data_IF_543477350612
#
_entry.id   IF_543477350612
#
_cell.length_a   1.000
_cell.length_b   1.000
_cell.length_c   1.000
_cell.angle_alpha   90.00
_cell.angle_beta   90.00
_cell.angle_gamma   90.00
#
_symmetry.space_group_name_H-M   'P 1'
#
loop_
_entity.id
_entity.type
_entity.pdbx_description
1 polymer ?
#
# COMPACT_ATOMS: atom_id res chain seq x y z
N UNK A 1 -33.38 12.48 -19.29
CA UNK A 1 -33.44 12.08 -21.17
C UNK A 1 -34.59 11.33 -21.51
N UNK A 2 -34.92 11.21 -22.40
CA UNK A 2 -36.10 10.36 -22.83
C UNK A 2 -35.75 8.59 -22.85
N UNK A 3 -36.07 7.53 -22.34
CA UNK A 3 -35.28 6.47 -22.56
C UNK A 3 -36.18 5.80 -23.97
N UNK A 4 -34.67 5.49 -24.61
CA UNK A 4 -35.02 5.28 -25.98
C UNK A 4 -35.66 3.66 -26.09
N UNK A 5 -35.65 2.52 -24.99
CA UNK A 5 -36.17 1.50 -25.12
C UNK A 5 -37.54 1.53 -24.74
N UNK A 6 -38.46 2.60 -23.49
CA UNK A 6 -39.33 2.45 -23.35
C UNK A 6 -40.19 2.81 -24.72
N UNK A 7 -39.77 3.62 -25.30
CA UNK A 7 -40.11 4.55 -26.42
C UNK A 7 -40.47 3.04 -27.59
N UNK A 8 -39.65 2.57 -27.91
CA UNK A 8 -39.54 1.22 -28.38
C UNK A 8 -40.84 0.15 -28.14
N UNK A 9 -40.72 0.26 -27.18
CA UNK A 9 -42.05 -0.49 -26.80
C UNK A 9 -43.11 0.02 -26.24
N UNK A 10 -43.72 1.07 -27.02
CA UNK A 10 -45.17 1.75 -27.37
C UNK A 10 -45.58 2.47 -26.44
N UNK A 11 -44.53 3.16 -25.27
CA UNK A 11 -44.61 4.03 -24.36
C UNK A 11 -44.82 5.29 -25.32
N UNK A 12 -45.94 5.85 -24.36
CA UNK A 12 -45.74 7.79 -25.27
C UNK A 12 -44.74 8.46 -24.16
N UNK A 13 -44.12 9.30 -25.53
CA UNK A 13 -42.99 10.02 -25.50
C UNK A 13 -43.68 11.09 -24.31
N UNK A 14 -45.36 11.44 -23.58
CA UNK A 14 -45.93 12.02 -22.57
C UNK A 14 -45.54 11.83 -21.67
N UNK A 15 -45.56 10.49 -21.39
CA UNK A 15 -45.87 9.28 -20.19
C UNK A 15 -44.65 9.84 -19.55
N UNK A 16 -44.65 9.76 -18.12
CA UNK A 16 -43.62 9.71 -17.40
C UNK A 16 -42.82 8.68 -17.01
N UNK A 17 -43.23 7.14 -17.48
CA UNK A 17 -42.75 6.36 -17.38
C UNK A 17 -41.84 6.26 -18.08
N UNK A 18 -41.62 7.17 -19.44
CA UNK A 18 -40.14 7.45 -20.62
C UNK A 18 -39.23 8.15 -20.17
N UNK A 19 -39.28 9.00 -18.69
CA UNK A 19 -38.65 9.85 -18.01
C UNK A 19 -37.64 8.68 -17.71
N UNK A 20 -36.31 9.06 -17.94
CA UNK A 20 -35.21 8.54 -17.38
C UNK A 20 -34.74 9.91 -16.38
N UNK A 21 -34.01 9.71 -15.34
CA UNK A 21 -33.59 10.89 -13.76
C UNK A 21 -32.25 9.98 -14.55
N UNK A 22 -31.48 11.26 -14.65
CA UNK A 22 -30.42 11.08 -14.42
C UNK A 22 -29.53 10.72 -13.18
N UNK A 23 -28.56 10.61 -12.91
CA UNK A 23 -27.51 10.35 -11.48
C UNK A 23 -27.57 11.78 -10.72
N UNK A 24 -27.59 12.59 -11.08
CA UNK A 24 -27.84 13.90 -9.98
C UNK A 24 -29.73 14.49 -9.56
N UNK A 25 -30.59 14.07 -9.93
CA UNK A 25 -32.32 14.19 -9.69
C UNK A 25 -32.11 12.94 -8.62
N UNK A 26 -31.53 11.97 -8.72
CA UNK A 26 -31.80 10.87 -8.11
C UNK A 26 -31.65 10.96 -6.84
N UNK A 27 -30.68 11.68 -6.55
CA UNK A 27 -29.89 12.30 -5.26
C UNK A 27 -30.30 13.40 -4.64
N UNK A 28 -31.31 13.80 -4.67
CA UNK A 28 -32.07 14.94 -4.11
C UNK A 28 -32.09 14.50 -2.83
N UNK A 29 -31.99 15.76 -2.31
CA UNK A 29 -31.83 15.72 -0.75
C UNK A 29 -30.71 14.94 -0.18
N UNK A 30 -29.14 14.97 -0.80
CA UNK A 30 -28.39 13.57 -0.98
C UNK A 30 -27.07 14.54 -1.05
N UNK A 31 -26.09 13.36 -0.99
CA UNK A 31 -24.80 13.94 -1.02
C UNK A 31 -23.94 13.05 -2.59
N UNK A 32 -24.10 13.95 -3.41
CA UNK A 32 -23.41 13.29 -4.90
C UNK A 32 -22.17 13.43 -5.18
N UNK A 33 -20.81 12.29 -4.76
CA UNK A 33 -19.81 12.11 -4.54
C UNK A 33 -19.23 11.63 -5.79
N UNK A 34 -18.36 12.27 -6.67
CA UNK A 34 -17.57 11.78 -7.83
C UNK A 34 -15.84 12.11 -7.58
N UNK A 35 -15.41 11.30 -8.45
CA UNK A 35 -13.97 10.87 -8.75
C UNK A 35 -13.42 12.16 -9.38
N UNK A 36 -12.04 12.38 -9.62
CA UNK A 36 -11.46 13.29 -10.20
C UNK A 36 -12.56 14.45 -11.13
N UNK A 37 -13.10 15.58 -10.99
CA UNK A 37 -13.69 16.23 -11.40
C UNK A 37 -13.24 17.16 -12.77
N UNK A 38 -11.87 17.16 -12.45
CA UNK A 38 -10.75 17.55 -13.44
C UNK A 38 -10.66 16.59 -14.80
N UNK A 39 -11.12 15.64 -15.00
CA UNK A 39 -10.93 14.50 -15.67
C UNK A 39 -12.41 14.52 -16.42
N UNK A 40 -13.49 15.08 -15.82
CA UNK A 40 -14.96 15.06 -16.49
C UNK A 40 -14.62 16.33 -17.85
N UNK A 41 -15.26 15.91 -18.61
CA UNK A 41 -15.88 16.41 -20.30
C UNK A 41 -16.15 18.03 -19.78
N UNK A 42 -15.77 19.05 -20.43
CA UNK A 42 -16.25 20.46 -20.27
C UNK A 42 -17.99 20.31 -20.08
N UNK A 43 -18.57 19.77 -21.10
CA UNK A 43 -19.89 19.67 -21.24
C UNK A 43 -20.85 18.75 -19.67
N UNK A 44 -19.78 18.09 -19.09
CA UNK A 44 -20.69 17.68 -17.93
C UNK A 44 -20.57 18.75 -16.90
N UNK A 45 -19.25 19.32 -17.17
CA UNK A 45 -18.95 20.19 -15.68
C UNK A 45 -19.76 21.53 -16.04
N UNK A 46 -20.29 21.94 -17.29
CA UNK A 46 -21.19 23.04 -17.30
C UNK A 46 -22.46 22.24 -16.89
N UNK A 47 -23.15 20.80 -17.30
CA UNK A 47 -24.06 20.66 -16.69
C UNK A 47 -23.95 20.70 -15.16
N UNK A 48 -23.27 20.52 -14.22
CA UNK A 48 -23.27 19.94 -13.40
C UNK A 48 -23.27 21.63 -12.40
N UNK A 49 -22.97 22.77 -13.30
CA UNK A 49 -22.73 23.88 -12.66
C UNK A 49 -24.32 24.63 -13.05
N UNK A 50 -24.90 24.48 -14.32
CA UNK A 50 -26.28 24.35 -14.15
C UNK A 50 -26.92 24.16 -12.40
N UNK A 51 -27.06 22.71 -12.70
CA UNK A 51 -27.68 22.24 -11.34
C UNK A 51 -27.53 23.11 -9.61
N UNK A 52 -25.61 23.57 -9.69
CA UNK A 52 -25.73 24.17 -8.79
C UNK A 52 -26.47 25.58 -8.77
N UNK A 53 -26.17 26.26 -9.48
CA UNK A 53 -26.77 27.56 -9.58
C UNK A 53 -28.51 27.75 -10.09
N UNK A 54 -29.01 27.27 -10.58
CA UNK A 54 -30.17 27.16 -11.46
C UNK A 54 -31.07 26.67 -10.11
N UNK A 55 -30.62 25.79 -9.41
CA UNK A 55 -30.83 24.58 -8.81
C UNK A 55 -32.10 23.69 -9.42
N UNK A 56 -32.29 23.73 -10.91
CA UNK A 56 -33.28 23.29 -11.57
C UNK A 56 -32.51 22.12 -12.35
N UNK A 57 -33.56 21.05 -13.20
CA UNK A 57 -33.10 20.42 -14.31
C UNK A 57 -34.04 20.16 -15.48
N UNK A 58 -33.88 20.63 -16.29
CA UNK A 58 -34.57 20.73 -17.73
C UNK A 58 -34.59 19.58 -18.65
N UNK A 59 -35.98 18.51 -18.40
CA UNK A 59 -35.77 17.61 -19.21
C UNK A 59 -35.85 17.91 -20.87
N UNK A 60 -35.08 17.77 -21.60
CA UNK A 60 -34.98 18.14 -22.93
C UNK A 60 -36.74 16.97 -23.79
N UNK A 61 -37.40 18.19 -24.29
CA UNK A 61 -38.81 17.13 -25.02
C UNK A 61 -39.68 17.97 -23.88
N UNK A 62 -39.39 18.23 -22.56
CA UNK A 62 -40.66 18.64 -21.44
C UNK A 62 -40.35 20.02 -20.95
N UNK A 63 -41.67 20.86 -20.64
CA UNK A 63 -41.32 22.01 -20.41
C UNK A 63 -41.35 21.82 -18.27
N UNK A 64 -40.68 20.66 -17.88
CA UNK A 64 -40.80 20.51 -16.61
C UNK A 64 -39.42 20.56 -15.90
N UNK A 65 -39.34 21.27 -14.85
CA UNK A 65 -38.34 21.74 -13.94
C UNK A 65 -38.63 21.04 -12.37
N UNK A 66 -37.10 20.55 -12.33
CA UNK A 66 -37.33 20.17 -10.62
C UNK A 66 -36.00 20.71 -9.94
N UNK A 67 -36.96 21.08 -8.68
CA UNK A 67 -35.76 22.05 -7.91
C UNK A 67 -35.27 21.14 -6.63
N UNK A 68 -33.93 20.78 -7.31
CA UNK A 68 -33.02 19.69 -6.56
C UNK A 68 -31.85 20.58 -5.56
N UNK A 69 -32.21 20.10 -4.63
CA UNK A 69 -31.46 20.70 -3.74
C UNK A 69 -30.29 19.31 -3.14
N UNK A 70 -29.20 19.61 -3.37
CA UNK A 70 -28.14 18.22 -3.61
C UNK A 70 -26.40 18.69 -3.03
N UNK A 71 -26.12 18.11 -2.31
CA UNK A 71 -24.61 18.49 -1.97
C UNK A 71 -23.69 17.81 -2.81
N UNK A 72 -22.41 18.32 -3.59
CA UNK A 72 -21.61 18.05 -4.71
C UNK A 72 -20.11 17.87 -3.78
N UNK A 73 -19.55 15.96 -3.78
CA UNK A 73 -18.37 16.02 -2.93
C UNK A 73 -17.56 15.64 -4.06
N UNK A 74 -16.97 15.84 -4.68
CA UNK A 74 -15.97 15.60 -5.86
C UNK A 74 -14.09 15.39 -5.04
N UNK A 75 -13.25 14.59 -5.50
CA UNK A 75 -12.19 14.53 -5.49
C UNK A 75 -11.33 15.43 -6.57
N UNK A 76 -10.27 15.47 -6.44
CA UNK A 76 -9.22 16.15 -7.79
C UNK A 76 -7.93 15.85 -7.28
N UNK A 77 -7.08 15.51 -8.18
CA UNK A 77 -5.44 15.72 -7.92
C UNK A 77 -4.82 16.81 -7.92
N UNK A 78 -4.21 17.94 -7.50
CA UNK A 78 -3.84 19.26 -7.26
C UNK A 78 -3.05 19.27 -8.12
N UNK A 79 -2.25 18.69 -8.88
CA UNK A 79 -1.65 19.15 -10.04
C UNK A 79 -2.31 19.25 -11.59
N UNK A 80 -3.56 18.35 -11.57
CA UNK A 80 -4.67 18.82 -12.29
C UNK A 80 -5.87 19.38 -12.00
N UNK A 81 -6.26 19.99 -10.76
CA UNK A 81 -6.66 21.10 -10.14
C UNK A 81 -6.50 22.39 -10.56
N UNK A 82 -5.25 22.69 -10.46
CA UNK A 82 -4.58 23.73 -10.84
C UNK A 82 -4.08 24.43 -12.05
N UNK A 83 -3.99 23.33 -12.98
CA UNK A 83 -3.87 23.24 -14.45
C UNK A 83 -5.35 24.13 -15.09
N UNK A 84 -4.71 25.15 -15.89
CA UNK A 84 -5.40 26.19 -16.40
C UNK A 84 -6.39 25.14 -17.55
N UNK A 85 -8.15 25.40 -17.66
CA UNK A 85 -8.83 24.83 -18.47
C UNK A 85 -9.39 23.17 -17.66
N UNK A 86 -8.80 22.29 -16.77
CA UNK A 86 -9.31 21.43 -16.12
C UNK A 86 -10.54 21.31 -15.43
N UNK A 87 -10.83 22.82 -14.63
CA UNK A 87 -12.16 22.87 -14.56
C UNK A 87 -12.38 24.17 -14.69
N UNK A 88 -14.23 24.43 -15.24
CA UNK A 88 -14.28 25.45 -15.77
C UNK A 88 -14.50 26.27 -14.04
N UNK A 89 -14.06 27.60 -14.13
CA UNK A 89 -13.74 28.63 -13.39
C UNK A 89 -15.60 28.81 -12.85
N UNK A 90 -16.20 28.90 -13.53
CA UNK A 90 -18.24 28.90 -13.13
C UNK A 90 -18.48 27.81 -12.22
N UNK A 91 -17.68 26.67 -12.13
CA UNK A 91 -17.86 25.78 -11.08
C UNK A 91 -16.69 25.93 -10.38
N UNK A 92 -15.76 25.87 -10.27
CA UNK A 92 -14.67 26.75 -8.97
C UNK A 92 -15.43 27.65 -7.87
N UNK A 93 -15.90 29.18 -8.90
CA UNK A 93 -16.53 29.96 -8.08
C UNK A 93 -18.21 29.60 -7.14
N UNK A 94 -18.40 27.95 -7.44
CA UNK A 94 -19.36 27.48 -6.83
C UNK A 94 -18.89 26.57 -5.67
N UNK A 95 -17.54 26.39 -4.99
CA UNK A 95 -17.32 25.52 -4.48
C UNK A 95 -17.60 26.35 -3.24
N UNK A 96 -17.86 25.71 -1.84
CA UNK A 96 -18.10 26.25 -0.67
C UNK A 96 -17.19 25.88 0.32
N UNK A 97 -16.45 25.03 -0.04
CA UNK A 97 -15.40 24.61 1.11
C UNK A 97 -14.31 23.42 0.40
N UNK A 98 -12.79 23.53 0.68
CA UNK A 98 -12.09 22.94 -0.24
C UNK A 98 -11.32 21.99 1.09
N UNK A 99 -11.21 21.01 1.16
CA UNK A 99 -10.45 20.17 2.05
C UNK A 99 -9.32 19.57 1.23
N UNK A 100 -7.72 20.29 2.01
CA UNK A 100 -6.86 19.48 1.20
C UNK A 100 -6.22 17.97 2.07
N UNK A 101 -6.49 16.97 1.68
CA UNK A 101 -5.84 15.78 2.11
C UNK A 101 -4.50 15.49 2.68
N UNK A 102 -4.03 14.75 3.04
CA UNK A 102 -2.53 14.16 3.42
C UNK A 102 -2.20 13.02 3.46
N UNK A 103 -0.84 12.52 3.19
CA UNK A 103 -1.03 10.50 3.37
C UNK A 103 -0.81 10.93 5.28
N UNK A 104 -0.48 9.97 5.86
CA UNK A 104 -0.48 10.07 7.26
C UNK A 104 0.88 10.31 8.12
N UNK A 105 0.85 11.30 8.71
CA UNK A 105 2.16 12.25 9.12
C UNK A 105 3.04 11.15 10.37
N UNK A 106 2.42 10.05 10.71
CA UNK A 106 3.23 9.01 11.36
C UNK A 106 3.37 7.66 11.02
N UNK A 107 4.31 7.08 11.47
CA UNK A 107 4.58 5.46 10.85
C UNK A 107 2.91 4.87 11.62
N UNK A 108 2.82 4.91 12.73
CA UNK A 108 2.08 4.27 13.42
C UNK A 108 0.53 4.54 13.08
N UNK A 109 0.59 5.53 12.79
CA UNK A 109 -1.08 5.98 12.15
C UNK A 109 -1.13 5.23 10.71
N UNK A 110 0.16 5.12 10.21
CA UNK A 110 0.04 4.55 8.37
C UNK A 110 -0.34 2.85 9.25
N UNK A 111 0.27 2.64 9.88
CA UNK A 111 0.16 1.02 10.40
C UNK A 111 -1.25 0.96 10.31
N UNK A 112 -2.05 2.12 11.73
CA UNK A 112 -3.21 1.58 12.28
C UNK A 112 -4.10 1.22 10.81
N UNK A 113 -4.48 2.35 10.15
CA UNK A 113 -5.02 2.25 8.72
C UNK A 113 -4.34 1.30 7.74
N UNK A 114 -3.32 0.39 7.64
CA UNK A 114 -3.00 -0.50 6.53
C UNK A 114 -3.96 -1.68 7.15
N UNK A 115 -3.67 -2.16 8.96
CA UNK A 115 -4.19 -2.97 9.59
C UNK A 115 -5.86 -2.93 9.26
N UNK A 116 -6.36 -1.98 9.79
CA UNK A 116 -8.00 -1.76 9.24
C UNK A 116 -8.51 -1.88 7.91
N UNK A 117 -7.72 -1.38 6.92
CA UNK A 117 -8.43 -1.48 5.72
C UNK A 117 -7.85 -2.73 4.94
N UNK A 118 -6.53 -3.37 5.61
CA UNK A 118 -6.71 -5.26 5.01
C UNK A 118 -7.55 -5.79 4.97
N UNK A 119 -8.35 -5.71 6.35
CA UNK A 119 -9.06 -6.61 6.92
C UNK A 119 -9.09 -8.02 6.41
N UNK A 120 -8.10 -8.39 7.25
CA UNK A 120 -7.77 -10.02 7.04
C UNK A 120 -7.68 -10.52 8.62
N UNK A 121 -9.04 -11.80 8.09
CA UNK A 121 -8.63 -12.78 8.94
C UNK A 121 -7.38 -13.27 9.00
N UNK A 122 -6.41 -12.90 10.56
CA UNK A 122 -5.49 -13.85 11.22
C UNK A 122 -6.01 -15.25 11.69
N UNK A 123 -6.94 -15.46 11.75
CA UNK A 123 -6.97 -16.64 12.63
C UNK A 123 -8.09 -17.33 12.09
N UNK A 124 -7.73 -19.06 11.93
CA UNK A 124 -8.22 -20.72 11.15
C UNK A 124 -7.53 -21.54 11.48
N UNK A 125 -7.72 -22.81 10.33
CA UNK A 125 -6.75 -23.62 10.89
C UNK A 125 -5.53 -23.38 11.07
N UNK A 126 -5.06 -22.22 9.85
CA UNK A 126 -3.54 -21.72 9.74
C UNK A 126 -3.52 -20.40 10.37
N UNK A 127 -3.55 -20.35 11.50
CA UNK A 127 -3.31 -18.57 12.44
C UNK A 127 -2.01 -18.01 12.20
N UNK A 128 -1.97 -16.71 11.35
CA UNK A 128 -0.98 -15.85 11.48
C UNK A 128 -0.71 -15.31 12.78
N UNK A 129 0.41 -14.88 13.13
CA UNK A 129 0.91 -14.25 14.20
C UNK A 129 1.99 -12.61 13.50
N UNK A 130 1.55 -11.51 13.37
CA UNK A 130 2.62 -10.90 13.00
C UNK A 130 3.40 -9.94 13.51
N UNK A 131 4.33 -9.95 13.78
CA UNK A 131 5.20 -8.92 14.56
C UNK A 131 5.17 -8.18 14.95
N UNK A 132 5.05 -7.00 15.54
CA UNK A 132 4.38 -5.92 14.92
C UNK A 132 5.78 -4.47 14.24
N UNK A 133 7.57 -5.35 14.50
CA UNK A 133 8.64 -4.85 13.51
C UNK A 133 8.20 -5.02 12.12
N UNK A 134 7.38 -6.33 11.88
CA UNK A 134 7.28 -6.39 10.57
C UNK A 134 6.14 -5.75 9.91
N UNK A 135 5.16 -5.41 10.84
CA UNK A 135 3.90 -4.45 10.25
C UNK A 135 4.63 -2.57 9.90
N UNK A 136 5.33 -2.78 11.04
CA UNK A 136 6.36 -1.25 10.88
C UNK A 136 7.47 -1.39 9.44
N UNK A 137 8.20 -2.51 9.31
CA UNK A 137 8.63 -2.18 7.81
C UNK A 137 7.64 -2.25 6.99
N UNK A 138 6.60 -3.13 6.50
CA UNK A 138 5.68 -3.10 5.51
C UNK A 138 5.06 -1.32 5.27
N UNK A 139 4.74 -0.31 6.80
CA UNK A 139 4.63 0.78 6.43
C UNK A 139 6.08 1.63 5.79
N UNK A 140 6.88 1.34 6.48
CA UNK A 140 8.53 1.99 6.44
C UNK A 140 8.72 1.92 4.91
N UNK A 141 8.13 0.65 4.17
CA UNK A 141 8.44 0.43 3.05
C UNK A 141 7.69 1.48 2.17
N UNK A 142 6.57 2.02 2.43
CA UNK A 142 5.51 3.50 1.98
C UNK A 142 6.14 4.77 1.94
N UNK A 143 6.64 4.57 3.37
CA UNK A 143 7.61 5.90 3.61
C UNK A 143 8.75 6.47 3.00
N UNK A 144 9.33 4.92 2.51
CA UNK A 144 10.67 5.18 1.91
C UNK A 144 10.61 5.61 0.70
N UNK A 145 9.19 5.04 0.10
CA UNK A 145 8.99 4.90 -1.69
C UNK A 145 8.38 6.04 -1.87
N UNK A 146 7.64 7.34 -0.54
CA UNK A 146 7.19 8.27 -1.46
C UNK A 146 8.49 9.75 -1.11
N UNK A 147 9.76 8.81 -0.43
CA UNK A 147 10.63 9.83 -0.60
C UNK A 147 11.85 9.32 -1.23
N UNK A 148 11.91 8.55 -2.30
CA UNK A 148 12.72 8.46 -3.30
C UNK A 148 12.85 8.87 -4.50
N UNK A 149 13.71 9.37 -4.96
CA UNK A 149 13.94 10.09 -5.71
C UNK A 149 13.49 9.16 -7.56
N UNK A 150 13.38 7.96 -7.20
CA UNK A 150 13.52 6.90 -8.50
C UNK A 150 11.95 6.66 -8.84
N UNK A 151 10.81 7.42 -7.71
CA UNK A 151 9.43 7.16 -7.89
C UNK A 151 8.84 8.52 -8.15
N UNK A 152 7.90 8.30 -9.26
CA UNK A 152 6.98 9.78 -9.22
C UNK A 152 6.09 10.43 -8.84
N UNK A 153 6.46 11.37 -7.75
CA UNK A 153 6.00 11.87 -7.10
C UNK A 153 4.29 12.66 -7.43
N UNK A 154 4.64 12.97 -9.22
CA UNK A 154 3.13 13.49 -9.54
C UNK A 154 1.86 12.39 -9.20
N UNK A 155 2.43 10.83 -9.85
CA UNK A 155 1.41 9.34 -9.58
C UNK A 155 1.41 9.65 -7.90
N UNK A 156 2.10 9.59 -7.42
CA UNK A 156 2.30 9.80 -5.46
C UNK A 156 2.33 8.20 -5.24
N UNK A 157 2.29 7.86 -4.10
CA UNK A 157 2.50 6.56 -3.63
C UNK A 157 1.22 6.50 -2.68
N UNK A 158 0.43 5.91 -2.58
CA UNK A 158 -0.97 5.62 -2.06
C UNK A 158 -0.83 4.70 -1.27
N UNK A 159 -2.04 4.48 0.07
CA UNK A 159 -2.01 3.76 0.94
C UNK A 159 -2.33 2.36 0.29
N UNK A 160 -2.62 2.43 -0.81
CA UNK A 160 -3.14 0.84 -1.14
C UNK A 160 -1.76 0.08 -1.45
N UNK A 161 -0.73 1.00 -1.06
CA UNK A 161 0.62 -0.27 -1.60
C UNK A 161 0.55 -0.62 -0.57
N UNK A 162 0.99 0.11 0.94
CA UNK A 162 1.36 -0.78 2.11
C UNK A 162 0.33 -1.89 2.60
N UNK A 163 -1.16 -1.57 2.17
CA UNK A 163 -2.07 -2.59 1.84
C UNK A 163 -1.99 -3.76 1.33
N UNK A 164 -1.70 -3.87 0.31
CA UNK A 164 -1.93 -4.73 -0.64
C UNK A 164 -0.26 -5.65 0.25
N UNK A 165 0.94 -4.56 -0.03
CA UNK A 165 2.15 -5.30 0.33
C UNK A 165 1.91 -6.00 2.05
N UNK A 166 0.96 -5.90 2.79
CA UNK A 166 0.57 -6.57 4.31
C UNK A 166 -0.03 -7.52 3.40
N UNK A 167 -1.09 -7.89 3.10
CA UNK A 167 -2.10 -8.79 2.44
C UNK A 167 -0.74 -9.89 1.85
N UNK A 168 -0.23 -9.11 0.85
CA UNK A 168 0.89 -10.10 0.08
C UNK A 168 1.86 -11.01 0.99
N UNK A 169 2.32 -10.17 2.04
CA UNK A 169 3.56 -10.76 3.11
C UNK A 169 2.48 -12.09 4.19
N UNK A 170 1.57 -11.40 4.59
CA UNK A 170 0.54 -12.73 5.20
C UNK A 170 0.30 -13.55 4.94
N UNK A 171 -0.29 -13.90 3.53
CA UNK A 171 -0.36 -14.66 2.15
C UNK A 171 0.73 -15.75 2.48
N UNK A 172 1.85 -15.00 1.77
CA UNK A 172 2.55 -15.62 1.59
C UNK A 172 3.97 -16.49 3.27
N UNK A 173 3.80 -15.97 4.15
CA UNK A 173 4.16 -16.22 5.27
C UNK A 173 2.53 -17.73 5.71
N UNK A 174 1.83 -17.86 5.70
CA UNK A 174 0.76 -18.10 5.51
C UNK A 174 0.81 -19.58 4.99
N UNK A 175 1.27 -19.57 3.71
CA UNK A 175 1.43 -20.79 2.25
C UNK A 175 2.43 -21.49 2.94
N UNK A 176 3.64 -20.45 3.21
CA UNK A 176 4.87 -21.67 4.05
C UNK A 176 4.82 -22.31 4.91
N UNK A 177 3.42 -21.63 5.80
CA UNK A 177 3.74 -22.15 6.87
C UNK A 177 2.61 -23.73 6.28
N UNK A 178 1.81 -23.75 5.54
CA UNK A 178 1.40 -24.55 5.20
C UNK A 178 1.68 -25.54 4.93
N UNK A 179 2.86 -25.28 3.73
CA UNK A 179 3.70 -26.34 3.32
C UNK A 179 4.50 -26.41 4.03
N UNK A 180 5.12 -26.21 5.19
CA UNK A 180 5.87 -26.74 6.36
C UNK A 180 5.41 -27.70 7.29
N UNK A 181 4.08 -27.11 7.56
CA UNK A 181 3.16 -28.25 8.29
C UNK A 181 3.43 -26.81 9.77
N UNK A 182 4.11 -26.07 9.90
CA UNK A 182 4.32 -24.76 10.89
C UNK A 182 2.98 -24.08 11.44
N UNK A 183 2.80 -24.23 12.74
CA UNK A 183 1.50 -23.05 13.01
C UNK A 183 2.09 -22.47 14.84
N UNK A 184 1.83 -21.33 14.45
CA UNK A 184 1.12 -20.55 14.01
C UNK A 184 2.38 -20.20 12.52
N UNK A 185 1.85 -19.71 11.74
CA UNK A 185 2.41 -18.81 10.41
C UNK A 185 3.38 -17.44 11.08
N UNK A 186 4.33 -17.43 10.74
CA UNK A 186 4.63 -16.44 11.42
C UNK A 186 5.80 -15.42 10.06
N UNK A 187 5.63 -14.16 9.61
CA UNK A 187 5.75 -13.46 8.51
C UNK A 187 7.32 -13.00 9.06
N UNK A 188 8.71 -13.48 7.95
CA UNK A 188 9.86 -13.10 8.19
C UNK A 188 10.30 -12.39 6.88
N UNK A 189 11.64 -12.16 6.69
CA UNK A 189 12.75 -11.17 5.53
C UNK A 189 11.72 -11.46 4.34
N UNK A 190 12.46 -12.89 4.61
CA UNK A 190 12.25 -13.73 3.00
C UNK A 190 10.50 -13.80 2.42
N UNK A 191 9.67 -13.53 3.61
CA UNK A 191 8.34 -13.41 2.71
C UNK A 191 8.09 -11.53 2.07
N UNK A 192 8.76 -10.76 2.24
CA UNK A 192 9.63 -9.72 1.60
C UNK A 192 9.53 -10.07 -0.08
N UNK A 193 10.14 -11.10 0.02
CA UNK A 193 10.79 -11.02 -1.31
C UNK A 193 9.33 -11.26 -2.30
N UNK A 194 8.05 -11.97 -2.12
CA UNK A 194 7.13 -11.53 -3.00
C UNK A 194 6.28 -10.38 -2.89
N UNK A 195 6.73 -9.20 -2.63
CA UNK A 195 6.28 -7.99 -2.50
C UNK A 195 6.08 -7.38 -4.06
N UNK A 196 7.27 -7.89 -4.61
CA UNK A 196 7.13 -7.39 -6.53
C UNK A 196 5.94 -7.92 -6.80
N UNK A 197 4.73 -9.19 -6.58
CA UNK A 197 3.46 -8.77 -7.16
C UNK A 197 2.32 -8.49 -6.45
N UNK A 198 2.71 -7.22 -5.63
CA UNK A 198 1.73 -6.64 -5.07
C UNK A 198 2.43 -5.30 -5.35
N UNK A 199 3.49 -4.59 -5.45
CA UNK A 199 3.99 -3.84 -5.72
C UNK A 199 4.12 -3.22 -7.19
N UNK A 200 4.36 -3.90 -8.22
CA UNK A 200 4.51 -3.76 -9.84
C UNK A 200 2.87 -3.22 -9.83
N UNK A 201 3.06 -1.76 -10.80
CA UNK A 201 2.40 -1.07 -11.30
C UNK A 201 1.45 0.20 -10.26
N UNK A 202 2.13 -0.30 -8.39
CA UNK A 202 1.34 0.80 -7.93
C UNK A 202 2.21 1.78 -7.37
N UNK A 203 3.75 1.75 -8.27
CA UNK A 203 4.74 2.55 -7.77
C UNK A 203 5.01 2.78 -9.47
N UNK A 204 4.65 4.37 -10.15
CA UNK A 204 5.09 5.08 -11.30
C UNK A 204 6.62 5.48 -10.46
N UNK A 205 7.32 4.88 -12.37
CA UNK A 205 8.62 5.33 -11.81
C UNK A 205 8.99 6.98 -12.52
N UNK A 206 9.85 7.55 -11.82
CA UNK A 206 10.04 8.98 -12.82
C UNK A 206 10.80 8.31 -14.05
N UNK A 207 10.43 9.00 -15.03
CA UNK A 207 11.22 8.68 -16.58
C UNK A 207 12.64 9.17 -16.62
N UNK A 208 13.40 9.98 -15.47
CA UNK A 208 14.93 10.48 -15.75
C UNK A 208 15.55 8.82 -14.51
N UNK A 209 14.78 8.42 -13.58
CA UNK A 209 15.66 7.28 -12.83
C UNK A 209 14.97 5.80 -13.93
N UNK A 210 14.14 6.09 -14.68
CA UNK A 210 14.23 4.40 -15.22
C UNK A 210 15.23 3.93 -15.94
N UNK A 211 16.11 4.69 -16.41
CA UNK A 211 16.87 4.69 -17.01
C UNK A 211 18.53 4.18 -16.15
N UNK A 212 18.26 4.52 -15.29
CA UNK A 212 19.13 3.83 -13.89
C UNK A 212 18.72 2.42 -13.41
N UNK A 213 17.66 2.40 -13.02
CA UNK A 213 17.24 1.38 -12.40
C UNK A 213 15.80 0.74 -12.64
N UNK A 214 15.66 -0.31 -12.74
CA UNK A 214 14.35 -1.39 -13.09
C UNK A 214 13.87 -0.81 -11.73
N UNK A 215 12.29 -1.34 -11.99
CA UNK A 215 11.28 -0.87 -10.81
C UNK A 215 11.75 -2.46 -9.43
N UNK A 216 12.14 -3.23 -9.80
CA UNK A 216 12.10 -4.40 -9.11
C UNK A 216 13.83 -3.50 -8.04
N UNK A 217 14.64 -3.20 -8.63
CA UNK A 217 15.88 -2.87 -8.04
C UNK A 217 15.72 -1.80 -6.94
N UNK A 218 14.74 -0.22 -7.54
CA UNK A 218 14.32 0.39 -6.97
C UNK A 218 13.30 -0.33 -5.58
N UNK A 219 12.55 -1.30 -5.91
CA UNK A 219 11.86 -1.79 -4.83
C UNK A 219 12.72 -2.24 -3.56
N UNK A 220 13.70 -2.74 -4.04
CA UNK A 220 14.88 -4.04 -3.42
C UNK A 220 15.59 -2.61 -2.24
N UNK A 221 15.69 -1.25 -3.01
CA UNK A 221 16.77 0.16 -2.38
C UNK A 221 15.40 0.26 -0.99
N UNK A 222 14.37 0.32 -1.71
CA UNK A 222 13.29 1.03 -0.20
C UNK A 222 13.27 -0.39 0.68
N UNK A 223 13.00 -1.22 0.40
CA UNK A 223 13.00 -2.94 1.27
C UNK A 223 13.97 -2.27 2.09
N UNK A 224 15.06 -2.77 1.23
CA UNK A 224 16.49 -2.25 2.54
C UNK A 224 16.46 -1.40 3.27
N UNK A 225 15.96 -0.35 2.64
CA UNK A 225 16.18 1.55 3.60
C UNK A 225 14.96 1.08 4.15
N UNK A 226 13.99 0.75 4.24
CA UNK A 226 13.02 0.65 5.30
C UNK A 226 13.47 -0.37 6.18
N UNK A 227 14.09 -1.70 5.98
CA UNK A 227 14.27 -2.33 7.25
C UNK A 227 15.97 -1.68 7.84
N UNK A 228 16.47 -1.11 7.15
CA UNK A 228 17.85 -0.36 7.89
C UNK A 228 17.01 0.63 9.00
N UNK A 229 16.24 1.34 8.89
CA UNK A 229 15.75 2.45 9.52
C UNK A 229 14.91 1.57 10.68
N UNK A 230 14.53 0.69 10.44
CA UNK A 230 13.25 -0.22 11.54
C UNK A 230 14.51 -0.42 12.56
N UNK A 231 15.39 -1.40 11.69
CA UNK A 231 16.56 -1.97 12.44
C UNK A 231 17.33 -0.96 13.51
N UNK A 232 17.38 0.07 13.28
CA UNK A 232 17.90 1.26 14.33
C UNK A 232 17.25 1.63 15.29
N UNK A 233 16.10 1.46 15.41
CA UNK A 233 15.01 1.77 16.43
C UNK A 233 15.08 0.13 17.31
N UNK A 234 14.98 -0.88 17.04
CA UNK A 234 15.17 -1.82 18.14
C UNK A 234 16.31 -2.71 18.74
N UNK A 235 17.37 -2.64 17.78
CA UNK A 235 18.96 -3.21 17.94
C UNK A 235 19.35 -2.20 18.39
N UNK A 236 20.27 -2.31 19.51
CA UNK A 236 21.55 -1.15 20.18
C UNK A 236 22.75 -2.13 19.48
N UNK A 237 23.64 -1.04 18.94
CA UNK A 237 24.96 -0.87 18.43
C UNK A 237 26.12 -1.74 18.79
N UNK A 238 25.90 -1.61 20.45
CA UNK A 238 26.23 -2.42 21.30
C UNK A 238 26.56 -4.44 20.59
N UNK A 239 27.52 -4.70 20.36
CA UNK A 239 27.84 -6.05 20.24
C UNK A 239 27.35 -6.59 18.84
N UNK A 240 27.46 -5.51 17.94
CA UNK A 240 27.08 -5.67 16.48
C UNK A 240 28.45 -5.98 15.79
N UNK A 241 29.68 -5.59 16.21
CA UNK A 241 31.18 -5.43 15.80
C UNK A 241 31.20 -7.68 16.12
N UNK A 242 30.92 -7.70 17.40
CA UNK A 242 30.90 -9.54 17.72
C UNK A 242 30.53 -10.48 16.41
N UNK A 243 29.02 -9.83 15.81
CA UNK A 243 28.40 -10.67 15.29
C UNK A 243 29.31 -10.58 13.69
N UNK A 244 30.19 -9.36 13.38
CA UNK A 244 30.74 -9.24 11.80
C UNK A 244 31.63 -10.35 12.49
N UNK A 245 32.58 -10.08 13.52
CA UNK A 245 34.13 -11.14 13.53
C UNK A 245 33.78 -12.48 13.71
N UNK A 246 32.79 -12.50 13.52
CA UNK A 246 31.82 -14.27 13.70
C UNK A 246 31.79 -14.65 12.14
N UNK A 247 31.39 -13.73 11.44
CA UNK A 247 31.21 -13.83 9.77
C UNK A 247 32.97 -14.16 9.11
N UNK A 248 33.32 -12.98 9.49
CA UNK A 248 34.78 -12.72 8.81
C UNK A 248 35.63 -13.73 9.09
N UNK A 249 35.36 -14.55 9.93
CA UNK A 249 36.03 -16.12 10.33
C UNK A 249 35.52 -17.60 9.22
N UNK A 250 34.54 -17.08 8.09
CA UNK A 250 34.08 -17.63 7.24
C UNK A 250 32.57 -18.45 7.81
N UNK A 251 31.99 -17.99 8.90
CA UNK A 251 30.99 -18.54 9.20
C UNK A 251 29.78 -18.29 7.98
N UNK A 252 29.48 -19.30 7.59
CA UNK A 252 27.49 -18.64 6.67
C UNK A 252 26.63 -19.02 7.30
N UNK A 253 25.31 -18.26 6.92
CA UNK A 253 23.81 -18.30 7.87
C UNK A 253 23.40 -18.40 6.53
N UNK A 254 22.55 -19.48 6.69
CA UNK A 254 21.52 -19.67 5.50
C UNK A 254 20.09 -19.96 5.76
N UNK A 255 19.29 -18.43 5.17
CA UNK A 255 17.96 -18.16 5.36
C UNK A 255 16.72 -18.32 4.55
N UNK A 256 16.11 -18.55 4.52
CA UNK A 256 15.17 -18.85 3.39
C UNK A 256 13.41 -19.15 3.17
N UNK A 257 12.68 -19.28 2.20
CA UNK A 257 11.24 -19.08 2.27
C UNK A 257 11.17 -20.63 2.56
N UNK A 258 11.98 -21.30 2.39
CA UNK A 258 11.03 -22.70 2.41
C UNK A 258 12.40 -23.56 3.71
N UNK A 259 13.05 -22.68 4.67
CA UNK A 259 13.62 -23.78 5.92
C UNK A 259 12.63 -23.44 7.33
N UNK A 260 12.36 -24.42 7.68
CA UNK A 260 11.54 -24.59 8.80
C UNK A 260 12.03 -23.90 9.46
N UNK A 261 11.27 -23.43 10.74
CA UNK A 261 11.20 -22.77 12.04
C UNK A 261 12.67 -23.09 13.00
N UNK A 262 12.30 -24.36 13.28
CA UNK A 262 13.06 -25.18 13.97
C UNK A 262 14.24 -25.22 13.89
N UNK A 263 14.81 -25.15 12.34
CA UNK A 263 16.39 -25.23 12.06
C UNK A 263 16.94 -24.12 12.74
N UNK A 264 16.48 -23.06 12.83
CA UNK A 264 16.93 -21.83 13.21
C UNK A 264 17.59 -21.93 14.45
N UNK A 265 17.25 -22.49 15.33
CA UNK A 265 17.77 -22.64 16.53
C UNK A 265 19.15 -23.11 16.38
N UNK A 266 18.93 -24.87 15.32
CA UNK A 266 20.18 -25.08 15.16
C UNK A 266 21.27 -24.63 14.68
N UNK A 267 21.18 -23.71 13.72
CA UNK A 267 21.87 -23.02 12.42
C UNK A 267 22.80 -21.71 13.43
N UNK A 268 21.96 -21.28 14.48
CA UNK A 268 22.17 -20.43 15.11
C UNK A 268 23.48 -20.44 16.56
N UNK A 269 23.39 -21.52 16.78
CA UNK A 269 24.43 -22.32 17.89
C UNK A 269 25.54 -21.93 17.15
N UNK A 270 25.67 -21.71 16.06
CA UNK A 270 27.57 -21.13 15.26
C UNK A 270 27.74 -19.91 15.64
N UNK A 271 26.35 -18.60 15.61
CA UNK A 271 26.71 -17.19 15.63
C UNK A 271 25.56 -17.12 17.28
N UNK A 272 25.80 -17.42 18.57
CA UNK A 272 25.53 -16.98 19.54
C UNK A 272 24.53 -15.47 19.88
N UNK A 273 25.59 -14.25 19.27
CA UNK A 273 25.30 -13.25 19.49
C UNK A 273 24.11 -12.40 18.92
N UNK A 274 23.94 -13.13 18.00
CA UNK A 274 22.30 -12.83 16.55
C UNK A 274 21.23 -13.73 17.50
N UNK A 275 21.08 -14.74 18.10
CA UNK A 275 20.15 -15.16 18.73
C UNK A 275 19.84 -14.27 19.80
N UNK A 276 20.84 -13.76 20.60
CA UNK A 276 21.38 -12.86 21.80
C UNK A 276 20.69 -11.40 21.66
N UNK A 277 20.74 -11.16 20.47
CA UNK A 277 20.13 -9.30 19.22
C UNK A 277 18.55 -9.87 19.00
N UNK A 278 18.23 -11.09 18.64
CA UNK A 278 16.70 -11.38 18.18
C UNK A 278 15.77 -11.57 20.13
N UNK A 279 16.66 -11.44 20.91
CA UNK A 279 15.36 -11.20 22.28
C UNK A 279 15.57 -9.88 22.32
N UNK A 280 16.20 -8.97 21.87
CA UNK A 280 15.99 -7.15 21.94
C UNK A 280 15.05 -7.30 20.62
N UNK A 281 14.50 -7.60 19.91
CA UNK A 281 13.72 -7.49 19.29
C UNK A 281 12.51 -7.99 19.59
N UNK A 282 12.22 -9.57 19.92
CA UNK A 282 11.23 -9.93 20.82
C UNK A 282 11.63 -11.11 21.77
N UNK A 283 10.96 -10.90 22.84
CA UNK A 283 11.57 -11.88 24.42
C UNK A 283 10.99 -13.32 23.85
N UNK A 284 9.80 -13.19 23.06
CA UNK A 284 9.44 -14.42 22.54
C UNK A 284 9.54 -15.92 22.46
N UNK A 285 9.56 -17.06 23.20
CA UNK A 285 10.56 -18.30 23.24
C UNK A 285 10.18 -18.74 22.01
N UNK A 286 8.39 -18.72 21.34
CA UNK A 286 8.03 -19.61 20.06
C UNK A 286 8.93 -19.53 18.72
N UNK A 287 9.37 -20.86 18.41
CA UNK A 287 10.57 -21.01 17.10
C UNK A 287 10.29 -20.20 16.02
N UNK A 288 8.87 -19.87 15.61
CA UNK A 288 8.43 -19.15 14.33
C UNK A 288 9.04 -17.65 14.55
N UNK A 289 7.92 -16.94 15.76
CA UNK A 289 8.50 -15.97 16.26
C UNK A 289 10.12 -15.65 16.49
N UNK A 290 11.04 -16.50 16.90
CA UNK A 290 12.21 -16.31 16.68
C UNK A 290 12.80 -16.24 15.25
N UNK A 291 12.67 -17.01 14.44
CA UNK A 291 13.00 -17.32 12.96
C UNK A 291 12.80 -15.80 12.11
N UNK A 292 11.54 -15.04 12.54
CA UNK A 292 11.30 -13.90 11.92
C UNK A 292 12.55 -12.85 12.63
N UNK A 293 12.66 -13.05 14.10
CA UNK A 293 13.73 -11.98 14.70
C UNK A 293 14.99 -11.96 13.93
N UNK A 294 15.04 -13.60 13.95
CA UNK A 294 16.76 -13.47 13.33
C UNK A 294 16.98 -13.41 12.15
N UNK A 295 15.62 -13.30 11.22
CA UNK A 295 16.38 -12.91 9.86
C UNK A 295 16.24 -11.36 9.74
N UNK A 296 15.46 -10.56 10.76
CA UNK A 296 15.80 -9.19 10.72
C UNK A 296 16.27 -8.84 11.03
N UNK A 297 17.22 -9.80 12.05
CA UNK A 297 18.83 -9.21 12.55
C UNK A 297 19.92 -9.00 11.40
N UNK A 298 19.54 -10.20 11.05
CA UNK A 298 20.51 -10.75 8.96
C UNK A 298 20.44 -9.42 8.82
N UNK A 299 19.05 -9.19 7.85
CA UNK A 299 18.50 -8.49 7.48
C UNK A 299 18.92 -6.88 7.66
N UNK A 300 19.51 -6.58 8.70
CA UNK A 300 19.49 -5.34 9.61
C UNK A 300 20.89 -5.10 8.86
N UNK A 301 21.62 -5.90 9.61
CA UNK A 301 23.26 -6.08 9.60
C UNK A 301 23.59 -6.04 7.93
N UNK A 302 23.03 -6.49 6.83
CA UNK A 302 22.87 -6.21 5.76
C UNK A 302 22.78 -5.06 5.07
N UNK A 303 21.56 -4.47 5.81
CA UNK A 303 21.49 -3.39 5.37
C UNK A 303 22.29 -1.91 5.27
N UNK A 304 23.02 -2.56 6.86
CA UNK A 304 23.78 -1.57 7.43
C UNK A 304 25.50 -2.02 6.45
N UNK A 305 25.54 -2.47 5.65
CA UNK A 305 26.96 -3.30 5.20
C UNK A 305 27.92 -3.97 6.35
N UNK A 306 27.20 -4.61 6.68
CA UNK A 306 28.32 -5.33 8.05
C UNK A 306 28.50 -6.17 7.91
N UNK A 307 27.65 -7.11 6.96
CA UNK A 307 27.86 -8.59 6.43
C UNK A 307 26.93 -8.35 4.78
N UNK A 308 26.92 -9.36 3.58
CA UNK A 308 27.31 -9.52 2.87
C UNK A 308 25.84 -10.56 2.71
N UNK A 309 25.18 -10.50 1.66
CA UNK A 309 24.08 -11.60 1.67
C UNK A 309 23.99 -11.67 -0.06
N UNK A 310 24.08 -13.41 -0.77
CA UNK A 310 23.99 -13.99 -1.81
C UNK A 310 22.87 -14.76 -1.87
N UNK A 311 22.27 -14.89 -2.87
CA UNK A 311 20.76 -15.50 -3.08
C UNK A 311 20.85 -16.67 -4.43
N UNK A 312 20.96 -17.30 -3.98
CA UNK A 312 20.96 -18.10 -5.55
C UNK A 312 19.20 -19.59 -4.98
N UNK A 313 18.17 -19.44 -5.76
CA UNK A 313 17.56 -20.76 -5.95
C UNK A 313 16.24 -20.28 -4.54
N UNK A 314 16.35 -19.10 -4.19
CA UNK A 314 15.17 -19.21 -3.38
C UNK A 314 15.88 -19.24 -1.90
N UNK A 315 17.46 -19.86 -1.73
CA UNK A 315 18.20 -19.37 -0.82
C UNK A 315 18.80 -17.96 -0.47
N UNK A 316 18.86 -17.74 0.95
CA UNK A 316 19.89 -16.41 0.84
C UNK A 316 21.00 -16.56 2.31
N UNK A 317 22.20 -16.68 1.63
CA UNK A 317 23.32 -16.77 2.41
C UNK A 317 23.49 -15.62 2.93
N UNK A 318 23.77 -15.72 4.22
CA UNK A 318 24.53 -14.16 4.96
C UNK A 318 26.33 -14.82 5.18
N UNK A 319 27.27 -13.95 4.64
CA UNK A 319 28.22 -13.95 4.38
C UNK A 319 28.96 -12.46 4.79
N UNK A 320 30.59 -12.75 5.15
CA UNK A 320 31.40 -11.82 4.79
C UNK A 320 32.55 -11.71 3.01
N UNK A 321 32.55 -10.24 2.72
CA UNK A 321 33.71 -10.45 1.56
C UNK A 321 34.82 -9.70 2.06
#
# INVERSE_FOLDING_TARGET
EIDPAKLAGGTSMSAEESLHFGLVPRLHRGIFAMNELPELDELVQVGLFNILEERDVQIRGFPIRFDIDVLILFSANPSTYNRSGKVIPQLKDRIGSVIHTHYPRSRELGVQIMEQEAGLDLGGDWPVVVPYFMREIVEQITVQARQSRYIDHQSGVSARFSIANYRTMVASARQRAIVLGERPAVPRISDLGHLYSSSLGKLELDMMGSHQMSERQVLDAVIAEAIRTVFEEYVDRHGMQEIAEIFSKGVKIEVGDMLPSSHYADRLKRVPPIWDKAFEVNAAEDPAVRASCVEFVLAGLYAMDRISRAQQHGRISYEIE
#
